data_IF_479741284063
#
_entry.id   IF_479741284063
#
_cell.length_a   1.000
_cell.length_b   1.000
_cell.length_c   1.000
_cell.angle_alpha   90.00
_cell.angle_beta   90.00
_cell.angle_gamma   90.00
#
_symmetry.space_group_name_H-M   'P 1'
#
loop_
_entity.id
_entity.type
_entity.pdbx_description
1 polymer ?
#
# COMPACT_ATOMS: atom_id res chain seq x y z
N UNK A 1 -20.40 0.43 5.36
CA UNK A 1 -20.22 1.46 6.16
C UNK A 1 -18.96 2.02 5.46
N UNK A 2 -18.93 4.07 5.64
CA UNK A 2 -17.92 4.29 5.13
C UNK A 2 -17.14 5.81 6.33
N UNK A 3 -15.87 5.71 6.26
CA UNK A 3 -15.45 6.66 7.35
C UNK A 3 -14.82 7.93 6.84
N UNK A 4 -15.19 9.38 7.57
CA UNK A 4 -14.99 10.73 7.28
C UNK A 4 -14.16 10.75 8.00
N UNK A 5 -12.74 11.92 7.95
CA UNK A 5 -11.83 12.33 8.69
C UNK A 5 -11.98 11.69 9.76
N UNK A 6 -12.18 10.42 10.12
CA UNK A 6 -11.54 9.55 11.01
C UNK A 6 -10.05 9.64 11.69
N UNK A 7 -10.16 10.11 12.27
CA UNK A 7 -8.40 10.63 12.93
C UNK A 7 -8.11 9.32 14.05
N UNK A 8 -7.62 8.65 14.00
CA UNK A 8 -6.50 7.94 14.89
C UNK A 8 -5.24 8.35 15.12
N UNK A 9 -4.92 8.94 16.59
CA UNK A 9 -3.24 9.45 16.71
C UNK A 9 -3.05 9.55 18.33
N UNK A 10 -1.58 8.67 17.99
CA UNK A 10 -1.23 9.13 19.73
C UNK A 10 -1.63 7.86 20.56
N UNK A 11 -1.83 6.74 19.80
CA UNK A 11 -2.32 5.55 20.33
C UNK A 11 -1.30 4.84 20.80
N UNK A 12 -1.01 3.87 22.18
CA UNK A 12 -0.20 3.26 22.32
C UNK A 12 -0.56 1.92 22.05
N UNK A 13 -0.44 0.95 20.99
CA UNK A 13 -1.21 -0.45 21.14
C UNK A 13 -0.13 -1.71 21.89
N UNK A 14 -0.02 -2.64 22.75
CA UNK A 14 0.16 -3.83 22.69
C UNK A 14 -0.60 -4.21 23.65
N UNK A 15 -0.57 -5.78 23.46
CA UNK A 15 -1.16 -6.77 24.83
C UNK A 15 -0.60 -6.62 25.65
N UNK A 16 -1.67 -6.78 26.79
CA UNK A 16 -1.04 -6.44 28.38
C UNK A 16 -2.03 -7.50 28.49
N UNK A 17 -0.68 -8.79 29.13
CA UNK A 17 -1.19 -9.91 30.13
C UNK A 17 -1.80 -9.85 31.38
N UNK A 18 -2.77 -10.89 31.44
CA UNK A 18 -3.06 -11.94 31.30
C UNK A 18 -4.05 -11.93 29.89
N UNK A 19 -4.26 -10.64 29.49
CA UNK A 19 -5.13 -10.92 28.78
C UNK A 19 -5.31 -11.44 26.91
N UNK A 20 -5.62 -11.64 26.63
CA UNK A 20 -5.99 -12.45 24.78
C UNK A 20 -5.30 -11.47 23.89
N UNK A 21 -5.08 -12.42 23.22
CA UNK A 21 -4.25 -11.63 21.63
C UNK A 21 -4.92 -10.82 20.84
N UNK A 22 -4.59 -9.84 20.74
CA UNK A 22 -5.10 -8.81 19.53
C UNK A 22 -4.12 -9.24 18.26
N UNK A 23 -4.34 -9.29 17.00
CA UNK A 23 -4.69 -9.75 15.68
C UNK A 23 -4.55 -8.46 14.74
N UNK A 24 -5.34 -7.37 15.08
CA UNK A 24 -5.54 -6.01 13.85
C UNK A 24 -5.21 -4.47 15.46
N UNK A 25 -4.21 -3.72 14.65
CA UNK A 25 -4.60 -2.70 14.99
C UNK A 25 -5.80 -1.82 14.75
N UNK A 26 -6.13 -1.53 13.53
CA UNK A 26 -7.20 -0.97 12.64
C UNK A 26 -7.35 -1.63 11.23
N UNK A 27 -8.60 -2.10 11.29
CA UNK A 27 -9.17 -1.73 10.09
C UNK A 27 -10.17 -0.90 9.34
N UNK A 28 -10.33 -0.93 8.12
CA UNK A 28 -11.48 -0.07 7.28
C UNK A 28 -11.40 -0.54 5.92
N UNK A 29 -13.06 -0.72 6.15
CA UNK A 29 -13.54 -1.15 4.72
C UNK A 29 -14.42 -0.31 3.77
N UNK A 30 -14.45 -0.83 2.27
CA UNK A 30 -15.37 -0.38 1.28
C UNK A 30 -14.88 0.72 0.83
N UNK A 31 -14.88 2.19 1.98
CA UNK A 31 -14.71 3.53 1.66
C UNK A 31 -14.34 4.34 2.88
N UNK A 32 -13.66 5.37 2.19
CA UNK A 32 -13.11 6.17 3.46
C UNK A 32 -12.79 7.63 2.84
N UNK A 33 -13.03 8.85 3.14
CA UNK A 33 -12.35 10.24 2.61
C UNK A 33 -11.80 11.05 3.76
N UNK A 34 -10.22 11.22 3.63
CA UNK A 34 -9.77 12.17 4.62
C UNK A 34 -9.11 11.75 5.91
N UNK A 35 -9.28 10.25 6.19
CA UNK A 35 -9.39 9.49 7.36
C UNK A 35 -7.14 9.44 7.44
N UNK A 36 -7.38 9.42 8.93
CA UNK A 36 -5.91 10.30 9.71
C UNK A 36 -5.28 8.80 10.30
N UNK A 37 -4.29 8.07 10.13
CA UNK A 37 -3.67 7.07 10.92
C UNK A 37 -2.15 8.04 11.43
N UNK A 38 -1.84 8.80 12.64
CA UNK A 38 -0.93 9.39 12.62
C UNK A 38 -0.06 9.01 14.39
N UNK A 39 1.13 8.99 14.15
CA UNK A 39 1.85 9.01 15.65
C UNK A 39 1.42 7.97 16.56
N UNK A 40 1.49 6.62 15.95
CA UNK A 40 0.68 5.18 16.99
C UNK A 40 1.82 4.70 16.89
N UNK A 41 2.14 3.88 18.11
CA UNK A 41 3.29 3.38 18.62
C UNK A 41 2.70 1.89 18.17
N UNK A 42 2.67 0.94 17.78
CA UNK A 42 1.82 -0.85 17.85
C UNK A 42 3.36 -1.64 18.01
N UNK A 43 3.37 -2.33 19.02
CA UNK A 43 4.15 -3.38 19.17
C UNK A 43 3.56 -4.52 19.85
N UNK A 44 3.92 -6.05 19.52
CA UNK A 44 3.56 -7.57 19.64
C UNK A 44 2.26 -7.73 19.42
N UNK A 45 1.05 -6.84 18.59
CA UNK A 45 0.44 -6.86 17.85
C UNK A 45 0.53 -8.14 16.67
N UNK A 46 -0.23 -8.95 15.88
CA UNK A 46 -0.42 -10.31 15.05
C UNK A 46 0.23 -11.54 15.81
N UNK A 47 0.45 -12.06 14.78
CA UNK A 47 1.57 -13.27 14.70
C UNK A 47 2.33 -13.38 15.82
N UNK A 48 2.64 -14.79 16.95
CA UNK A 48 3.62 -14.61 17.88
C UNK A 48 4.29 -15.97 17.27
N UNK A 49 5.94 -16.05 17.65
CA UNK A 49 6.39 -17.54 17.26
C UNK A 49 5.91 -18.73 18.51
N UNK A 50 5.33 -17.79 19.56
CA UNK A 50 4.77 -19.00 20.76
C UNK A 50 2.99 -19.20 21.04
N UNK A 51 3.07 -19.05 19.66
CA UNK A 51 1.23 -19.13 19.14
C UNK A 51 0.59 -20.76 19.53
N UNK A 52 0.13 -20.79 20.15
CA UNK A 52 -0.45 -22.70 19.88
C UNK A 52 -1.60 -22.42 19.25
N UNK A 53 -1.92 -21.53 18.52
CA UNK A 53 -3.29 -21.75 17.39
C UNK A 53 -2.56 -21.50 16.16
N UNK A 54 -2.77 -22.58 15.20
CA UNK A 54 -1.76 -22.59 13.63
C UNK A 54 -2.62 -21.60 13.30
N UNK A 55 -2.01 -20.41 12.45
CA UNK A 55 -2.60 -18.96 11.81
C UNK A 55 -3.30 -19.24 10.81
N UNK A 56 -4.55 -19.00 10.65
CA UNK A 56 -5.64 -19.22 9.66
C UNK A 56 -5.07 -17.80 8.76
N UNK A 57 -5.30 -17.10 9.46
CA UNK A 57 -4.79 -15.67 8.70
C UNK A 57 -3.33 -15.30 8.83
N UNK A 58 -2.60 -14.71 7.90
CA UNK A 58 -1.83 -14.20 8.27
C UNK A 58 -1.77 -12.15 9.08
N UNK A 59 -1.91 -11.98 9.84
CA UNK A 59 -1.88 -10.89 10.45
C UNK A 59 -2.21 -9.27 10.21
N UNK A 60 -3.06 -8.68 9.62
CA UNK A 60 -2.12 -7.60 8.96
C UNK A 60 -2.85 -5.81 10.33
N UNK A 61 -1.36 -5.58 10.39
CA UNK A 61 -1.69 -5.04 11.81
C UNK A 61 -2.46 -3.73 11.28
N UNK A 62 -2.64 -3.02 10.30
CA UNK A 62 -3.09 -1.52 9.46
C UNK A 62 -3.84 -2.68 8.72
N UNK A 63 -5.04 -2.34 8.24
CA UNK A 63 -6.03 -3.01 7.05
C UNK A 63 -6.68 -2.13 6.57
N UNK A 64 -6.84 -2.11 4.87
CA UNK A 64 -7.72 -1.20 4.21
C UNK A 64 -8.05 -2.32 3.49
N UNK A 65 -9.60 -2.47 2.59
CA UNK A 65 -9.87 -2.73 2.03
C UNK A 65 -10.90 -2.63 0.87
N UNK A 66 -11.20 -2.05 -0.55
CA UNK A 66 -12.26 -1.79 -1.34
C UNK A 66 -11.91 -2.53 -2.86
N UNK A 67 -12.69 -2.99 -2.80
CA UNK A 67 -12.44 -4.03 -4.16
C UNK A 67 -13.58 -3.74 -5.31
N UNK A 68 -14.47 -3.03 -4.74
CA UNK A 68 -15.88 -2.77 -5.61
C UNK A 68 -15.66 -1.49 -6.82
N UNK A 69 -16.15 -2.17 -8.34
CA UNK A 69 -15.93 -0.90 -9.47
C UNK A 69 -17.74 -1.09 -9.69
N UNK A 70 -18.38 0.26 -9.78
CA UNK A 70 -19.13 0.66 -10.54
C UNK A 70 -19.45 0.61 -12.04
N UNK A 71 -18.42 0.78 -12.35
CA UNK A 71 -18.25 0.66 -14.06
C UNK A 71 -16.80 0.62 -14.37
N UNK A 72 -16.31 -0.24 -15.75
CA UNK A 72 -15.09 0.17 -15.92
C UNK A 72 -15.53 0.23 -17.33
N UNK A 73 -15.06 0.94 -18.45
CA UNK A 73 -15.32 0.96 -19.65
C UNK A 73 -14.75 2.30 -20.82
N UNK A 74 -15.52 2.48 -21.55
CA UNK A 74 -15.19 3.35 -22.72
C UNK A 74 -16.07 4.74 -22.14
N UNK A 75 -15.54 5.82 -22.49
CA UNK A 75 -16.11 6.94 -22.37
C UNK A 75 -17.00 7.01 -23.34
N UNK A 76 -18.55 7.18 -23.51
CA UNK A 76 -19.40 7.12 -24.48
C UNK A 76 -19.62 8.88 -25.16
N UNK A 77 -19.76 9.30 -24.33
CA UNK A 77 -19.31 11.00 -24.68
C UNK A 77 -18.44 12.10 -23.71
N UNK A 78 -17.88 12.88 -23.71
CA UNK A 78 -17.58 13.86 -23.02
C UNK A 78 -17.70 15.34 -23.57
N UNK A 79 -18.25 16.14 -22.52
CA UNK A 79 -17.99 17.78 -22.86
C UNK A 79 -16.94 18.58 -23.57
N UNK A 80 -17.08 19.68 -24.36
CA UNK A 80 -15.96 19.87 -24.73
C UNK A 80 -15.03 20.60 -23.93
N UNK A 81 -15.73 21.17 -22.65
CA UNK A 81 -14.66 21.45 -21.54
C UNK A 81 -13.91 20.17 -20.74
N UNK A 82 -14.87 18.95 -20.68
CA UNK A 82 -14.29 17.95 -20.03
C UNK A 82 -15.08 17.54 -18.90
N UNK A 83 -16.20 18.53 -18.23
CA UNK A 83 -16.96 18.53 -17.08
C UNK A 83 -17.59 17.84 -16.88
N UNK A 84 -18.91 17.50 -17.86
CA UNK A 84 -19.59 16.00 -18.34
C UNK A 84 -18.88 15.20 -19.21
N UNK A 85 -19.23 14.07 -18.01
CA UNK A 85 -18.52 12.91 -18.24
C UNK A 85 -19.76 11.63 -18.44
N UNK A 86 -20.22 11.13 -19.93
CA UNK A 86 -21.44 9.66 -20.23
C UNK A 86 -20.37 8.52 -20.29
N UNK A 87 -20.99 7.62 -19.69
CA UNK A 87 -20.69 6.14 -19.69
C UNK A 87 -21.94 5.46 -20.56
N UNK A 88 -21.38 3.82 -20.93
CA UNK A 88 -22.43 3.18 -21.16
C UNK A 88 -22.52 2.47 -19.54
N UNK A 89 -23.97 1.94 -19.92
CA UNK A 89 -25.10 1.29 -19.06
C UNK A 89 -23.51 0.50 -17.90
N UNK A 90 -23.66 1.05 -16.32
CA UNK A 90 -22.78 0.70 -15.29
C UNK A 90 -22.94 -1.29 -15.38
N UNK A 91 -21.88 -1.53 -14.88
CA UNK A 91 -22.19 -3.10 -14.49
C UNK A 91 -22.33 -3.16 -12.59
N UNK A 92 -21.43 -2.36 -12.28
CA UNK A 92 -22.32 -2.61 -10.40
C UNK A 92 -22.78 -1.94 -10.15
N UNK A 93 -22.47 -1.83 -8.66
CA UNK A 93 -23.36 -0.85 -7.46
C UNK A 93 -23.55 0.53 -8.38
N UNK A 94 -24.83 1.24 -7.77
CA UNK A 94 -25.12 2.80 -7.85
C UNK A 94 -24.06 3.71 -7.61
N UNK A 95 -23.56 4.41 -8.73
CA UNK A 95 -22.09 5.58 -8.78
C UNK A 95 -23.11 7.09 -6.92
N UNK A 96 -22.31 7.35 -6.52
CA UNK A 96 -22.34 8.30 -5.67
C UNK A 96 -21.78 9.41 -5.88
N UNK A 97 -22.31 10.85 -5.25
CA UNK A 97 -21.86 11.67 -5.95
C UNK A 97 -20.45 11.67 -4.54
N UNK A 98 -18.87 11.85 -4.87
CA UNK A 98 -17.90 11.72 -4.43
C UNK A 98 -17.22 10.37 -4.41
N UNK A 99 -17.74 9.66 -5.21
CA UNK A 99 -16.71 8.78 -5.75
C UNK A 99 -16.16 9.42 -7.27
N UNK A 100 -14.83 8.04 -7.30
CA UNK A 100 -14.17 8.74 -8.29
C UNK A 100 -14.12 8.17 -9.94
N UNK A 101 -13.38 8.73 -10.47
CA UNK A 101 -13.61 8.38 -12.12
C UNK A 101 -11.97 8.37 -12.05
N UNK A 102 -11.12 6.99 -12.50
CA UNK A 102 -9.94 6.90 -12.58
C UNK A 102 -9.64 6.72 -14.00
N UNK A 103 -8.83 7.56 -14.32
CA UNK A 103 -8.46 7.77 -16.00
C UNK A 103 -7.51 6.45 -16.57
N UNK A 104 -7.90 5.51 -16.79
CA UNK A 104 -7.06 4.82 -17.14
C UNK A 104 -6.28 4.18 -18.51
N UNK A 105 -6.63 5.25 -19.41
CA UNK A 105 -5.82 5.22 -20.85
C UNK A 105 -5.66 6.97 -20.90
N UNK A 106 -4.74 7.09 -21.88
CA UNK A 106 -4.61 8.50 -22.36
C UNK A 106 -3.28 9.13 -21.49
N UNK A 107 -3.18 10.49 -21.86
CA UNK A 107 -1.91 11.04 -21.73
C UNK A 107 -2.52 11.91 -20.01
N UNK A 108 -3.13 11.17 -19.49
CA UNK A 108 -3.90 11.56 -17.96
C UNK A 108 -3.89 10.09 -17.29
N UNK A 109 -3.54 8.62 -18.12
CA UNK A 109 -3.36 7.39 -17.27
C UNK A 109 -2.72 7.63 -15.92
N UNK A 110 -3.38 6.98 -15.02
CA UNK A 110 -3.24 6.97 -13.73
C UNK A 110 -3.24 8.11 -13.02
N UNK A 111 -4.20 9.29 -13.54
CA UNK A 111 -4.92 10.29 -12.70
C UNK A 111 -6.43 9.37 -12.32
N UNK A 112 -6.83 10.74 -11.60
CA UNK A 112 -8.54 10.34 -10.70
C UNK A 112 -8.99 11.68 -10.82
N UNK A 113 -10.62 11.58 -11.01
CA UNK A 113 -10.98 12.81 -10.53
C UNK A 113 -12.23 12.11 -9.90
N UNK A 114 -13.27 13.85 -9.40
CA UNK A 114 -14.32 13.09 -8.50
C UNK A 114 -15.23 13.28 -9.23
N UNK A 115 -16.43 12.50 -8.80
CA UNK A 115 -17.94 13.00 -9.29
C UNK A 115 -18.30 14.02 -8.65
N UNK A 116 -18.69 14.94 -9.25
CA UNK A 116 -18.99 16.79 -8.08
C UNK A 116 -20.69 16.61 -8.16
N UNK A 117 -21.56 15.86 -9.32
CA UNK A 117 -22.69 15.81 -9.41
C UNK A 117 -23.17 14.72 -10.31
N UNK A 118 -24.11 13.94 -10.06
CA UNK A 118 -25.02 12.95 -10.82
C UNK A 118 -25.93 13.77 -11.39
N UNK A 119 -25.90 13.43 -12.62
CA UNK A 119 -27.04 13.91 -13.58
C UNK A 119 -28.16 12.96 -13.72
N UNK A 120 -27.76 11.71 -14.37
CA UNK A 120 -28.60 10.46 -14.35
C UNK A 120 -27.70 9.49 -14.11
N UNK A 121 -28.52 7.65 -13.95
CA UNK A 121 -27.30 7.10 -13.86
C UNK A 121 -26.13 6.81 -14.83
N UNK A 122 -26.43 6.97 -15.95
CA UNK A 122 -24.81 7.11 -17.16
C UNK A 122 -24.01 8.63 -17.18
N UNK A 123 -24.24 10.09 -16.66
CA UNK A 123 -24.22 11.27 -17.36
C UNK A 123 -23.78 11.68 -15.47
N UNK A 124 -22.63 12.17 -15.76
CA UNK A 124 -21.58 12.61 -13.92
C UNK A 124 -20.98 13.83 -14.71
N UNK A 125 -21.03 14.91 -13.66
CA UNK A 125 -20.41 16.67 -14.02
C UNK A 125 -19.22 15.72 -12.47
N UNK A 126 -17.75 15.92 -13.53
CA UNK A 126 -16.48 15.32 -12.84
C UNK A 126 -15.82 16.66 -12.49
N UNK A 127 -15.28 16.92 -11.87
CA UNK A 127 -13.77 17.48 -10.97
C UNK A 127 -12.89 16.80 -10.87
N UNK A 128 -11.53 17.16 -11.25
CA UNK A 128 -11.24 18.30 -12.44
C UNK A 128 -11.79 17.67 -13.92
N UNK A 129 -11.49 18.76 -14.86
CA UNK A 129 -12.36 18.09 -16.32
C UNK A 129 -11.46 17.03 -16.26
N UNK A 130 -11.97 15.64 -17.12
CA UNK A 130 -11.07 14.79 -17.86
C UNK A 130 -10.38 15.50 -18.89
N UNK A 131 -9.24 15.20 -19.37
CA UNK A 131 -8.27 15.81 -20.08
C UNK A 131 -8.58 14.96 -21.36
N UNK A 132 -8.61 15.54 -23.17
CA UNK A 132 -8.65 15.28 -23.89
C UNK A 132 -7.63 13.75 -24.51
N UNK A 133 -8.08 12.82 -25.23
CA UNK A 133 -7.48 11.58 -25.19
C UNK A 133 -8.10 10.78 -24.42
N UNK A 134 -8.30 10.85 -22.98
CA UNK A 134 -9.05 9.68 -21.68
C UNK A 134 -9.87 9.22 -22.62
N UNK A 135 -9.81 7.87 -22.86
CA UNK A 135 -10.75 6.65 -23.31
C UNK A 135 -11.57 5.82 -22.74
N UNK A 136 -10.77 4.97 -21.71
CA UNK A 136 -10.92 4.18 -20.96
C UNK A 136 -11.23 4.57 -19.31
N UNK A 137 -12.11 4.42 -18.46
CA UNK A 137 -12.04 5.25 -17.36
C UNK A 137 -12.85 3.64 -16.36
N UNK A 138 -12.65 3.90 -14.93
CA UNK A 138 -13.29 3.12 -14.14
C UNK A 138 -14.37 4.30 -12.65
N UNK A 139 -14.90 4.00 -12.48
CA UNK A 139 -15.87 4.36 -11.37
C UNK A 139 -15.91 3.51 -10.32
N UNK A 140 -15.33 3.94 -9.27
CA UNK A 140 -15.16 3.54 -7.97
C UNK A 140 -15.61 4.57 -6.73
N UNK A 141 -16.33 3.27 -5.53
CA UNK A 141 -15.78 3.93 -4.31
C UNK A 141 -14.35 2.91 -3.70
N UNK A 142 -13.84 4.31 -2.67
CA UNK A 142 -12.98 3.96 -2.01
C UNK A 142 -12.03 4.81 -1.15
N UNK A 143 -11.33 4.54 -1.05
CA UNK A 143 -10.02 5.68 0.31
C UNK A 143 -9.70 6.55 -0.36
N UNK A 144 -10.01 7.67 -0.21
CA UNK A 144 -9.71 9.36 -0.89
C UNK A 144 -9.05 10.05 -0.03
N UNK A 145 -7.76 10.18 -0.29
CA UNK A 145 -6.91 11.03 0.61
C UNK A 145 -6.30 10.57 2.00
N UNK A 146 -6.18 9.26 2.10
CA UNK A 146 -6.20 8.47 3.63
C UNK A 146 -4.78 9.28 3.96
N UNK A 147 -4.40 9.15 5.06
CA UNK A 147 -2.92 9.55 5.45
C UNK A 147 -2.44 8.01 6.49
N UNK A 148 -1.25 7.94 6.65
CA UNK A 148 -0.78 7.19 7.30
C UNK A 148 0.37 7.64 7.72
N UNK A 149 0.87 8.25 8.95
CA UNK A 149 2.45 9.32 8.88
C UNK A 149 3.16 8.95 10.59
N UNK A 150 4.46 8.65 10.80
CA UNK A 150 4.69 8.75 11.81
C UNK A 150 4.12 7.70 12.66
N UNK A 151 3.86 6.44 11.87
CA UNK A 151 3.05 5.45 12.69
C UNK A 151 4.84 4.52 13.35
N UNK A 152 4.95 3.46 14.20
CA UNK A 152 5.92 2.97 14.52
C UNK A 152 5.15 1.79 14.73
N UNK A 153 5.44 0.89 13.86
CA UNK A 153 4.81 -1.00 13.88
C UNK A 153 6.16 -2.02 13.94
N UNK A 154 5.82 -2.43 15.24
CA UNK A 154 7.03 -3.72 15.88
C UNK A 154 6.22 -5.09 15.98
N UNK A 155 6.47 -5.89 15.02
CA UNK A 155 5.96 -7.34 14.56
C UNK A 155 7.69 -8.13 14.79
N UNK A 156 8.55 -7.24 15.17
CA UNK A 156 9.44 -8.47 14.99
C UNK A 156 9.25 -10.13 15.39
N UNK A 157 8.08 -9.98 16.46
CA UNK A 157 7.76 -11.16 16.76
C UNK A 157 6.79 -12.11 16.20
N UNK A 158 6.54 -11.85 14.90
CA UNK A 158 5.08 -12.21 14.18
C UNK A 158 5.31 -11.98 12.73
N UNK A 159 6.30 -13.63 12.18
CA UNK A 159 7.17 -13.83 11.12
C UNK A 159 6.29 -14.09 9.70
N UNK A 160 4.74 -14.36 10.35
CA UNK A 160 3.68 -14.18 9.55
C UNK A 160 2.79 -12.70 8.99
N UNK A 161 3.30 -11.61 9.67
CA UNK A 161 2.23 -10.47 10.29
C UNK A 161 2.71 -9.79 8.92
N UNK A 162 1.87 -8.78 8.34
CA UNK A 162 1.78 -7.63 7.38
C UNK A 162 1.79 -6.48 8.27
N UNK A 163 2.33 -5.37 8.10
CA UNK A 163 2.84 -4.19 9.01
C UNK A 163 1.70 -3.38 8.62
N UNK A 164 1.51 -3.49 7.13
CA UNK A 164 0.09 -2.33 6.57
C UNK A 164 0.57 -2.86 5.04
N UNK A 165 -1.39 -3.04 5.59
CA UNK A 165 -2.07 -3.45 4.10
C UNK A 165 -3.35 -3.07 3.26
N UNK A 166 -2.85 -2.11 2.42
CA UNK A 166 -3.44 -1.21 1.57
C UNK A 166 -4.06 -1.61 0.50
N UNK A 167 -5.13 -2.15 0.00
CA UNK A 167 -5.56 -2.95 -0.90
C UNK A 167 -7.14 -2.73 -1.42
N UNK A 168 -6.56 -2.37 -2.52
CA UNK A 168 -8.33 -2.11 -3.42
C UNK A 168 -7.86 -0.10 -4.05
N UNK A 169 -9.30 -0.29 -3.65
CA UNK A 169 -9.83 1.44 -4.19
C UNK A 169 -8.86 2.25 -3.30
N UNK A 170 -7.67 2.81 -3.89
CA UNK A 170 -6.97 3.87 -3.66
C UNK A 170 -6.57 5.09 -4.13
N UNK A 171 -6.75 6.85 -3.43
CA UNK A 171 -7.22 7.61 -4.34
C UNK A 171 -6.35 8.99 -3.60
N UNK A 172 -4.81 9.40 -4.06
CA UNK A 172 -4.25 10.48 -3.13
C UNK A 172 -3.72 10.09 -1.90
N UNK A 173 -3.73 8.55 -1.52
CA UNK A 173 -3.26 8.20 -0.22
C UNK A 173 -1.43 8.52 -0.22
N UNK A 174 -1.27 9.16 1.38
CA UNK A 174 -0.15 9.45 1.65
C UNK A 174 0.40 8.18 2.86
N UNK A 175 1.45 7.70 2.78
CA UNK A 175 2.16 7.36 3.37
C UNK A 175 4.01 7.64 3.97
N UNK A 176 4.10 8.25 4.92
CA UNK A 176 4.89 9.06 5.34
C UNK A 176 5.81 8.98 6.66
N UNK A 177 6.77 8.96 6.65
CA UNK A 177 7.91 8.65 7.84
C UNK A 177 7.66 7.66 8.49
N UNK A 178 6.64 6.95 8.43
CA UNK A 178 6.52 5.48 9.24
C UNK A 178 7.98 4.38 9.85
N UNK A 179 8.01 3.93 10.73
CA UNK A 179 8.66 3.02 10.49
C UNK A 179 8.18 1.42 11.28
N UNK A 180 8.10 0.97 10.01
CA UNK A 180 7.81 -0.61 10.06
C UNK A 180 9.15 -1.63 10.51
N UNK A 181 8.99 -2.31 11.57
CA UNK A 181 9.50 -3.59 11.87
C UNK A 181 9.41 -4.67 11.82
N UNK A 182 9.49 -5.49 11.95
CA UNK A 182 9.88 -7.21 11.14
C UNK A 182 8.79 -7.51 10.35
N UNK A 183 8.29 -9.03 10.41
CA UNK A 183 7.25 -9.23 9.81
C UNK A 183 7.28 -9.98 8.47
N UNK A 184 6.62 -10.91 7.81
CA UNK A 184 6.78 -10.89 6.85
C UNK A 184 6.84 -10.00 5.29
N UNK A 185 5.99 -8.96 5.41
CA UNK A 185 5.90 -7.51 5.13
C UNK A 185 6.16 -6.44 5.80
N UNK A 186 6.86 -5.87 5.32
CA UNK A 186 6.29 -4.51 6.17
C UNK A 186 5.30 -3.59 5.41
N UNK A 187 5.20 -3.76 4.07
CA UNK A 187 3.57 -3.46 3.89
C UNK A 187 3.68 -3.65 2.26
N UNK A 188 1.86 -4.02 1.87
CA UNK A 188 1.43 -4.62 1.02
C UNK A 188 0.04 -3.57 0.37
N UNK A 189 1.19 -3.13 -0.71
CA UNK A 189 -0.21 -2.00 -1.15
C UNK A 189 -0.47 -2.17 -2.36
N UNK A 190 -2.08 -2.71 -3.09
CA UNK A 190 -2.82 -3.12 -4.20
C UNK A 190 -3.16 -2.70 -4.41
N UNK A 191 -3.36 -2.45 -6.22
CA UNK A 191 -4.82 -2.22 -7.25
C UNK A 191 -4.96 -4.30 -7.28
N UNK A 192 -5.84 -4.54 -6.60
CA UNK A 192 -6.67 -5.50 -6.31
C UNK A 192 -7.25 -6.20 -7.41
N UNK A 193 -7.64 -7.64 -7.80
CA UNK A 193 -8.89 -7.73 -9.01
C UNK A 193 -10.31 -7.28 -7.93
N UNK A 194 -10.64 -7.28 -8.67
CA UNK A 194 -11.98 -6.70 -8.45
C UNK A 194 -13.25 -7.98 -7.88
N UNK A 195 -13.40 -7.88 -6.81
CA UNK A 195 -14.72 -8.44 -6.13
C UNK A 195 -16.04 -8.73 -7.22
N UNK A 196 -16.42 -7.45 -7.27
CA UNK A 196 -17.45 -7.33 -8.11
C UNK A 196 -17.62 -5.94 -8.77
N UNK A 197 -17.81 -5.90 -10.03
CA UNK A 197 -19.34 -6.22 -10.00
C UNK A 197 -19.72 -7.33 -11.48
N UNK A 198 -18.64 -8.42 -11.22
CA UNK A 198 -19.31 -9.57 -12.77
C UNK A 198 -18.77 -10.29 -12.14
N UNK A 199 -17.44 -11.06 -12.14
CA UNK A 199 -16.74 -11.85 -11.74
C UNK A 199 -15.29 -11.45 -11.25
N UNK A 200 -14.69 -12.28 -9.98
CA UNK A 200 -13.64 -12.07 -9.28
C UNK A 200 -12.60 -12.07 -10.38
N UNK A 201 -11.43 -10.73 -10.19
CA UNK A 201 -10.75 -10.56 -11.30
C UNK A 201 -11.20 -10.18 -12.71
N UNK A 202 -12.11 -9.76 -12.81
CA UNK A 202 -12.78 -9.18 -14.42
C UNK A 202 -11.62 -7.90 -14.68
N UNK A 203 -11.89 -7.04 -13.27
CA UNK A 203 -11.07 -5.81 -13.48
C UNK A 203 -10.04 -5.81 -12.29
N UNK A 204 -9.37 -4.49 -11.99
CA UNK A 204 -8.37 -4.11 -11.07
C UNK A 204 -9.29 -2.82 -10.54
N UNK A 205 -9.08 -3.11 -9.10
CA UNK A 205 -9.48 -1.90 -8.12
C UNK A 205 -8.29 -0.82 -7.80
N UNK A 206 -8.50 0.00 -8.35
CA UNK A 206 -7.59 1.18 -8.41
C UNK A 206 -6.85 1.86 -7.61
N UNK A 207 -5.29 2.04 -7.74
CA UNK A 207 -4.75 2.51 -6.63
C UNK A 207 -3.72 3.74 -7.35
N UNK A 208 -4.49 4.76 -7.32
CA UNK A 208 -4.08 6.00 -7.47
C UNK A 208 -3.80 7.31 -7.12
N UNK A 209 -2.35 7.92 -7.33
CA UNK A 209 -1.56 9.11 -7.15
C UNK A 209 -1.11 8.81 -5.30
N UNK A 210 -0.42 7.91 -4.98
CA UNK A 210 -0.02 7.57 -3.99
C UNK A 210 1.71 8.09 -3.80
N UNK A 211 1.73 8.63 -2.75
CA UNK A 211 2.86 9.43 -2.14
C UNK A 211 3.86 7.98 -1.18
N UNK A 212 4.37 7.65 -0.68
CA UNK A 212 5.26 6.62 -0.20
C UNK A 212 6.48 7.39 -0.11
N UNK A 213 7.20 8.20 1.62
CA UNK A 213 7.87 8.84 1.30
C UNK A 213 8.83 8.77 2.93
N UNK A 214 9.90 9.14 2.57
CA UNK A 214 10.64 8.86 4.13
C UNK A 214 10.44 7.88 5.18
N UNK A 215 9.75 6.82 4.67
CA UNK A 215 10.04 5.46 5.88
C UNK A 215 10.70 4.35 5.59
N UNK A 216 11.08 3.87 6.98
CA UNK A 216 11.83 2.87 7.29
C UNK A 216 11.16 1.53 7.38
N UNK A 217 11.51 0.56 6.32
CA UNK A 217 11.35 -0.78 6.08
C UNK A 217 12.26 -1.82 6.78
N UNK A 218 12.59 -2.00 8.15
CA UNK A 218 13.50 -2.69 8.73
C UNK A 218 12.67 -4.30 8.90
N UNK A 219 13.94 -5.37 8.85
CA UNK A 219 14.00 -6.28 9.08
C UNK A 219 12.97 -6.97 8.61
N UNK A 220 11.87 -6.75 7.58
CA UNK A 220 10.96 -7.28 7.28
C UNK A 220 11.40 -8.74 6.03
N UNK A 221 10.66 -9.91 6.41
CA UNK A 221 11.66 -10.84 5.59
C UNK A 221 10.83 -11.26 3.97
N UNK A 222 9.86 -10.76 3.53
CA UNK A 222 9.40 -10.51 2.44
C UNK A 222 9.71 -9.19 1.98
N UNK A 223 9.94 -7.85 2.28
CA UNK A 223 10.21 -6.58 2.05
C UNK A 223 8.51 -6.29 1.90
N UNK A 224 8.97 -4.67 1.26
CA UNK A 224 7.84 -3.81 0.87
C UNK A 224 7.26 -4.45 -0.32
N UNK A 225 6.10 -5.02 -0.59
CA UNK A 225 5.32 -5.24 -1.79
C UNK A 225 4.53 -4.25 -2.31
N UNK A 226 4.88 -3.97 -3.47
CA UNK A 226 3.38 -2.59 -4.03
C UNK A 226 3.54 -3.56 -5.36
N UNK A 227 2.43 -3.12 -6.06
CA UNK A 227 1.94 -2.98 -7.24
C UNK A 227 0.62 -3.76 -7.94
N UNK A 228 0.33 -4.19 -9.03
CA UNK A 228 -1.38 -4.58 -9.43
C UNK A 228 -1.16 -5.73 -9.30
N UNK A 229 -1.92 -6.32 -8.74
CA UNK A 229 -2.27 -8.06 -8.50
C UNK A 229 -2.45 -8.51 -9.39
N UNK A 230 -1.74 -9.87 -10.17
CA UNK A 230 -2.42 -10.76 -11.13
C UNK A 230 -2.56 -12.05 -10.82
N UNK A 231 -3.51 -12.59 -11.49
CA UNK A 231 -3.31 -14.35 -10.45
C UNK A 231 -4.01 -14.67 -12.28
N UNK A 232 -3.05 -15.53 -13.07
CA UNK A 232 -2.84 -16.77 -14.35
C UNK A 232 -4.53 -17.37 -14.56
N UNK A 233 -4.96 -17.39 -13.61
CA UNK A 233 -6.31 -18.17 -13.52
C UNK A 233 -7.41 -17.42 -13.27
N UNK A 234 -7.83 -16.53 -12.81
CA UNK A 234 -8.94 -15.78 -12.33
C UNK A 234 -8.58 -14.22 -12.90
N UNK A 235 -8.03 -13.37 -13.42
CA UNK A 235 -7.33 -12.50 -13.76
C UNK A 235 -7.58 -11.73 -14.87
N UNK A 236 -7.99 -11.29 -15.39
CA UNK A 236 -8.42 -10.26 -16.84
C UNK A 236 -7.16 -9.46 -16.98
N UNK A 237 -6.33 -9.87 -18.24
CA UNK A 237 -4.80 -9.30 -18.58
C UNK A 237 -5.94 -7.54 -19.36
N UNK A 238 -5.47 -6.70 -18.43
CA UNK A 238 -5.95 -5.33 -19.31
C UNK A 238 -5.20 -4.27 -19.68
N UNK A 239 -4.00 -5.13 -20.45
CA UNK A 239 -2.99 -4.49 -20.97
C UNK A 239 -3.49 -3.44 -22.00
N UNK A 240 -2.28 -2.10 -21.68
CA UNK A 240 -2.79 -0.61 -21.84
C UNK A 240 -2.80 0.17 -21.09
N UNK A 241 -3.87 -0.10 -19.99
CA UNK A 241 -4.48 0.56 -18.79
C UNK A 241 -3.61 0.49 -17.45
N UNK A 242 -3.51 2.15 -16.72
CA UNK A 242 -3.03 2.43 -15.84
C UNK A 242 -3.58 2.16 -14.61
N UNK A 243 -3.40 1.07 -13.47
CA UNK A 243 -4.11 1.28 -12.10
C UNK A 243 -3.75 1.12 -11.36
N UNK A 244 -2.53 1.32 -11.07
CA UNK A 244 -1.71 2.07 -9.89
C UNK A 244 -0.25 3.06 -10.29
N UNK A 245 -0.61 4.23 -9.63
CA UNK A 245 0.21 4.85 -9.59
C UNK A 245 0.87 5.36 -8.01
N UNK A 246 2.15 5.38 -7.96
CA UNK A 246 2.99 5.83 -6.94
C UNK A 246 3.84 6.82 -7.00
N UNK A 247 4.52 7.68 -6.23
CA UNK A 247 5.35 8.35 -5.88
C UNK A 247 6.42 7.48 -4.59
N UNK A 248 7.45 7.06 -4.89
CA UNK A 248 8.17 6.52 -4.02
C UNK A 248 9.53 6.98 -3.52
N UNK A 249 9.65 7.76 -2.44
CA UNK A 249 10.79 8.78 -2.28
C UNK A 249 11.40 8.60 -0.79
N UNK A 250 12.75 8.61 -0.80
CA UNK A 250 13.45 8.82 0.31
C UNK A 250 13.16 7.28 1.48
N UNK A 251 12.77 6.49 1.07
CA UNK A 251 12.49 5.35 1.69
C UNK A 251 13.89 4.29 1.81
N UNK A 252 13.99 3.84 3.05
CA UNK A 252 14.93 3.46 3.58
C UNK A 252 14.39 1.92 3.78
N UNK A 253 14.83 1.12 3.49
CA UNK A 253 15.22 -0.25 3.06
C UNK A 253 16.25 -0.55 4.07
N UNK A 254 16.55 -1.06 5.56
CA UNK A 254 16.96 -1.48 7.41
C UNK A 254 16.78 -2.91 6.95
N UNK A 255 18.32 -3.73 6.77
CA UNK A 255 18.78 -4.83 7.41
C UNK A 255 19.52 -4.68 8.72
N UNK A 256 19.06 -5.14 9.97
CA UNK A 256 20.04 -5.64 10.79
C UNK A 256 21.07 -7.17 11.06
N UNK A 257 22.24 -6.82 11.37
CA UNK A 257 23.23 -8.03 11.45
C UNK A 257 22.09 -9.08 12.21
N UNK A 258 21.41 -8.93 13.28
CA UNK A 258 20.87 -9.98 13.87
C UNK A 258 19.92 -10.53 13.09
N UNK A 259 19.12 -9.90 12.17
CA UNK A 259 18.27 -10.35 11.24
C UNK A 259 18.40 -11.28 9.89
N UNK A 260 19.70 -10.43 9.73
CA UNK A 260 20.68 -11.53 8.52
C UNK A 260 20.81 -12.60 9.14
N UNK A 261 21.30 -13.38 10.32
CA UNK A 261 21.75 -14.16 11.07
C UNK A 261 20.84 -15.21 10.76
N UNK A 262 19.41 -14.42 11.46
CA UNK A 262 18.71 -15.53 11.66
C UNK A 262 17.69 -15.52 10.33
N UNK A 263 17.70 -14.89 9.34
CA UNK A 263 17.04 -14.93 7.84
C UNK A 263 18.32 -16.19 6.94
N UNK A 264 19.40 -16.33 7.56
CA UNK A 264 19.86 -17.00 6.72
C UNK A 264 19.86 -18.39 7.59
N UNK A 265 19.36 -18.57 8.91
CA UNK A 265 19.40 -20.13 9.41
C UNK A 265 18.30 -20.38 9.17
N UNK A 266 17.52 -19.76 8.73
CA UNK A 266 15.93 -20.53 7.81
C UNK A 266 16.30 -21.06 6.55
N UNK A 267 17.72 -21.58 5.94
CA UNK A 267 18.18 -21.90 4.85
C UNK A 267 17.47 -21.16 3.59
N UNK A 268 17.30 -19.67 3.49
CA UNK A 268 17.16 -18.79 2.86
C UNK A 268 18.63 -18.68 1.94
N UNK A 269 18.63 -19.22 0.34
CA UNK A 269 19.85 -18.80 -0.22
C UNK A 269 20.17 -17.61 -1.05
N UNK A 270 19.48 -16.40 -0.83
CA UNK A 270 19.88 -15.06 -1.29
C UNK A 270 19.70 -13.97 0.11
N UNK A 271 19.87 -13.01 0.18
CA UNK A 271 19.17 -12.04 1.59
C UNK A 271 18.22 -11.66 0.65
N UNK A 272 17.13 -11.54 1.81
CA UNK A 272 15.54 -10.99 1.62
C UNK A 272 16.26 -9.59 0.62
N UNK A 273 14.85 -9.93 0.37
CA UNK A 273 13.93 -8.61 -0.92
C UNK A 273 13.81 -7.12 0.06
N UNK A 274 14.11 -6.32 -0.57
CA UNK A 274 14.07 -4.85 -0.28
C UNK A 274 12.79 -4.16 -0.16
N UNK A 275 12.53 -3.88 -1.62
CA UNK A 275 11.55 -3.42 -2.47
C UNK A 275 11.25 -4.42 -3.22
N UNK A 276 10.17 -4.81 -3.15
CA UNK A 276 9.31 -5.68 -4.90
C UNK A 276 8.21 -4.57 -5.71
N UNK A 277 8.42 -4.64 -6.52
CA UNK A 277 7.62 -3.85 -7.51
C UNK A 277 6.63 -4.99 -8.84
N UNK A 278 5.67 -4.78 -8.67
CA UNK A 278 4.51 -5.36 -9.54
C UNK A 278 4.31 -6.71 -8.36
N UNK A 279 3.57 -7.90 -9.29
CA UNK A 279 3.12 -8.77 -8.79
C UNK A 279 3.49 -9.69 -10.32
N UNK A 280 3.71 -11.12 -9.75
CA UNK A 280 3.72 -11.96 -11.13
C UNK A 280 2.01 -12.45 -11.00
N UNK A 281 1.53 -12.83 -12.27
CA UNK A 281 2.34 -13.44 -13.20
C UNK A 281 2.35 -11.56 -14.40
N UNK A 282 1.97 -10.64 -13.51
CA UNK A 282 1.73 -9.46 -14.23
C UNK A 282 3.13 -9.42 -15.47
N UNK A 283 2.51 -9.25 -16.89
CA UNK A 283 3.46 -8.70 -17.95
C UNK A 283 3.44 -7.46 -18.55
N UNK A 284 2.90 -6.87 -18.28
CA UNK A 284 2.40 -5.41 -18.54
C UNK A 284 2.93 -3.96 -17.82
N UNK A 285 3.71 -3.85 -18.23
CA UNK A 285 4.98 -2.74 -17.40
C UNK A 285 4.00 -1.18 -16.93
N UNK A 286 3.11 -1.06 -18.17
CA UNK A 286 1.91 0.22 -18.11
C UNK A 286 0.77 0.21 -17.21
N UNK A 287 0.52 -1.39 -16.41
CA UNK A 287 -0.14 -0.87 -15.38
C UNK A 287 -0.19 -0.68 -13.80
N UNK A 288 1.46 -0.39 -13.56
CA UNK A 288 1.94 -0.29 -12.26
C UNK A 288 2.94 0.93 -12.79
N UNK A 289 3.26 2.26 -12.06
CA UNK A 289 3.97 3.67 -12.59
C UNK A 289 4.41 3.59 -11.27
N UNK A 290 5.72 3.85 -11.46
CA UNK A 290 6.33 4.50 -10.57
C UNK A 290 7.45 5.53 -10.91
N UNK A 291 7.60 6.73 -9.62
CA UNK A 291 8.34 7.90 -9.97
C UNK A 291 9.26 7.90 -8.60
N UNK A 292 10.45 7.73 -8.45
CA UNK A 292 11.32 6.83 -7.41
C UNK A 292 12.15 7.73 -7.42
N UNK A 293 12.92 8.60 -6.43
CA UNK A 293 14.35 9.02 -6.17
C UNK A 293 14.74 8.54 -4.82
N UNK A 294 15.49 8.67 -4.17
CA UNK A 294 16.79 8.84 -3.07
C UNK A 294 16.32 7.69 -2.09
N UNK A 295 15.42 6.36 -2.75
CA UNK A 295 14.98 5.18 -1.77
C UNK A 295 16.87 5.04 -1.85
N UNK A 296 16.90 4.03 -0.57
CA UNK A 296 18.46 3.46 -0.10
C UNK A 296 17.90 2.35 0.44
N UNK A 297 19.39 1.48 0.42
CA UNK A 297 19.48 0.36 1.41
C UNK A 297 20.29 0.61 2.89
N UNK A 298 19.82 0.93 3.73
CA UNK A 298 21.22 0.36 5.47
C UNK A 298 21.63 -0.49 6.07
N UNK A 299 22.44 -1.44 5.53
CA UNK A 299 22.64 -3.06 5.71
C UNK A 299 24.24 -2.99 6.13
N UNK A 300 24.72 -3.94 6.92
CA UNK A 300 25.67 -4.27 7.49
C UNK A 300 27.11 -3.86 6.17
N UNK A 301 28.33 -3.82 6.51
CA UNK A 301 28.95 -3.42 5.36
C UNK A 301 29.89 -4.85 4.85
N UNK A 302 30.07 -4.71 3.41
CA UNK A 302 30.11 -5.88 2.85
C UNK A 302 29.36 -6.58 2.07
N UNK A 303 27.78 -6.65 2.82
CA UNK A 303 26.79 -7.17 2.27
C UNK A 303 26.66 -7.23 0.72
N UNK A 304 26.33 -8.30 0.08
CA UNK A 304 26.09 -7.98 -1.71
C UNK A 304 24.81 -8.18 -1.24
N UNK A 305 23.61 -7.12 -2.22
CA UNK A 305 22.49 -7.49 -1.56
C UNK A 305 21.84 -6.81 -3.50
N UNK A 306 21.78 -7.72 -4.53
CA UNK A 306 21.18 -7.54 -5.81
C UNK A 306 19.79 -7.36 -5.67
N UNK A 307 19.11 -7.94 -4.56
CA UNK A 307 17.94 -8.21 -4.61
C UNK A 307 17.08 -6.95 -3.92
N UNK A 308 17.94 -6.22 -3.50
CA UNK A 308 17.40 -5.09 -2.43
C UNK A 308 16.37 -4.12 -3.17
N UNK A 309 16.47 -4.24 -4.57
CA UNK A 309 15.01 -3.90 -5.67
C UNK A 309 14.70 -4.84 -6.27
N UNK A 310 13.62 -5.44 -6.21
CA UNK A 310 13.07 -6.55 -7.54
C UNK A 310 11.96 -5.61 -8.08
N UNK A 311 11.86 -6.26 -9.34
CA UNK A 311 10.71 -5.78 -10.30
C UNK A 311 10.50 -6.83 -10.97
N UNK A 312 9.22 -7.37 -10.45
CA UNK A 312 8.69 -7.93 -11.74
C UNK A 312 7.61 -7.35 -13.30
N UNK A 313 6.74 -6.44 -12.94
CA UNK A 313 6.38 -5.43 -13.99
C UNK A 313 6.40 -4.06 -13.62
N UNK A 314 6.83 -3.10 -14.43
CA UNK A 314 6.66 -1.66 -13.70
C UNK A 314 6.99 -0.73 -15.09
N UNK A 315 6.09 0.43 -15.37
CA UNK A 315 7.09 1.69 -14.87
C UNK A 315 7.79 2.51 -14.58
N UNK A 316 9.02 2.15 -14.25
CA UNK A 316 9.97 3.11 -12.98
C UNK A 316 10.50 3.99 -13.94
N UNK A 317 10.42 5.45 -13.45
CA UNK A 317 11.00 6.80 -13.79
C UNK A 317 10.99 6.50 -15.54
N UNK A 318 9.59 6.26 -16.37
CA UNK A 318 9.71 6.40 -17.34
C UNK A 318 10.06 5.31 -18.05
N UNK A 319 10.72 4.05 -17.61
CA UNK A 319 11.31 3.60 -18.12
C UNK A 319 10.50 2.26 -18.21
N UNK A 320 10.12 1.07 -19.08
CA UNK A 320 9.36 -0.17 -19.02
C UNK A 320 10.40 -1.17 -18.25
N UNK A 321 10.23 -1.69 -17.54
CA UNK A 321 11.31 -3.08 -17.00
C UNK A 321 10.09 -4.10 -16.56
N UNK A 322 10.98 -5.00 -16.92
CA UNK A 322 10.27 -6.63 -16.69
C UNK A 322 11.36 -7.51 -16.12
N UNK A 323 10.64 -8.66 -15.21
CA UNK A 323 12.13 -9.79 -14.24
C UNK A 323 12.88 -8.60 -13.96
N UNK A 324 13.69 -7.70 -13.62
CA UNK A 324 14.75 -7.13 -12.60
C UNK A 324 15.24 -6.84 -12.16
N UNK A 325 16.55 -7.17 -11.15
CA UNK A 325 16.84 -7.05 -10.01
C UNK A 325 17.81 -6.10 -9.77
N UNK A 326 17.85 -5.12 -8.83
CA UNK A 326 18.98 -4.29 -8.52
C UNK A 326 19.11 -4.15 -7.17
N UNK A 327 20.28 -3.66 -7.44
CA UNK A 327 20.96 -3.20 -5.72
C UNK A 327 20.10 -1.43 -5.47
N UNK A 328 19.75 -1.25 -4.73
CA UNK A 328 19.60 0.15 -3.74
C UNK A 328 20.79 0.79 -3.23
N UNK A 329 20.85 2.17 -3.87
CA UNK A 329 21.67 2.62 -3.35
C UNK A 329 22.45 2.58 -1.70
N UNK A 330 23.29 2.38 -1.49
CA UNK A 330 24.05 2.37 -0.06
C UNK A 330 23.97 3.83 0.51
N UNK A 331 23.08 3.52 1.68
CA UNK A 331 23.71 5.10 2.35
C UNK A 331 24.63 4.71 3.37
N UNK A 332 25.11 5.80 3.77
CA UNK A 332 26.07 6.06 5.05
C UNK A 332 25.60 5.47 6.07
N UNK A 333 26.09 4.40 6.52
CA UNK A 333 25.57 3.34 7.44
C UNK A 333 25.23 4.40 9.07
N UNK A 334 24.13 4.85 9.42
CA UNK A 334 23.90 5.00 10.14
C UNK A 334 24.46 3.83 11.36
N UNK A 335 25.27 3.78 12.54
CA UNK A 335 25.50 2.39 12.82
C UNK A 335 24.27 1.86 13.30
N UNK A 336 24.06 0.60 12.47
CA UNK A 336 23.46 -0.77 12.50
C UNK A 336 23.42 -1.50 14.09
N UNK A 337 24.06 -0.56 14.72
CA UNK A 337 24.69 -1.14 16.16
C UNK A 337 24.25 -0.15 17.53
N UNK A 338 22.97 0.72 17.12
CA UNK A 338 22.73 1.64 18.40
C UNK A 338 21.13 0.69 18.93
N UNK A 339 21.10 -0.02 19.76
CA UNK A 339 20.45 -0.54 20.84
C UNK A 339 20.23 1.14 21.53
N UNK A 340 19.35 1.68 21.17
CA UNK A 340 19.23 2.96 21.94
C UNK A 340 18.23 2.22 23.10
N UNK A 341 19.11 2.33 24.39
CA UNK A 341 18.57 1.80 25.87
C UNK A 341 16.89 2.79 25.74
N UNK A 342 16.04 2.13 26.46
CA UNK A 342 14.67 2.63 27.18
C UNK A 342 15.07 3.66 28.41
N UNK A 343 14.86 4.90 27.72
CA UNK A 343 14.73 5.83 29.10
C UNK A 343 13.10 5.70 29.58
N UNK A 344 13.13 4.51 30.64
CA UNK A 344 12.46 4.41 31.78
C UNK A 344 12.86 5.29 33.33
N UNK A 345 11.93 6.16 33.38
CA UNK A 345 11.25 5.98 34.19
C UNK A 345 12.45 6.42 35.51
N UNK A 346 12.78 7.23 36.37
CA UNK A 346 13.02 7.61 37.81
C UNK A 346 12.80 8.91 37.92
N UNK A 347 12.22 9.68 39.02
CA UNK A 347 12.14 8.80 40.44
C UNK A 347 10.62 9.01 41.30
N UNK A 348 9.86 8.10 41.15
CA UNK A 348 9.01 7.91 42.35
C UNK A 348 9.23 8.11 43.92
N UNK A 349 9.05 9.43 44.66
CA UNK A 349 9.63 9.51 46.11
C UNK A 349 8.81 10.10 47.07
N UNK A 350 8.18 9.38 48.01
CA UNK A 350 7.01 9.82 48.40
C UNK A 350 7.16 10.13 49.97
N UNK A 351 6.56 11.12 50.54
CA UNK A 351 5.76 10.58 51.98
C UNK A 351 6.09 12.68 52.87
N UNK A 352 5.40 12.94 53.43
CA UNK A 352 5.03 13.34 54.76
C UNK A 352 5.92 14.09 55.89
N UNK A 353 5.67 15.25 55.87
CA UNK A 353 4.82 15.94 57.36
C UNK A 353 4.00 16.86 56.44
#
# INVERSE_FOLDING_TARGET
HGTYDALVRGNRAKPVQPEGKTWRFLVLTHRGSGDRVEENIIEDIGSREDDTIPSSNEPEIILTEAYHLTYEGRIAALSADGRLMRIYRPQGQETATGDVVSLLTGPAAGQFRRIAQIIDIETYLVDPPIPKGTEVVSIAHGFVGASFQKNRIDIRSGQKSAGMVLVGNHFGTRVIGNHLLGGANSIRFAACPTETPVVWGWSHAPFLGAVIEDNIFEDAAGGAVLGVEHSARYVKSNKGRTYMTIALNRNVVRWTKPFLQRYGSSGAKAPPPGLILGYLPSHDPEEFVVQAAGNRLEAPAGLKAPESLLIHAVKYNSQKLLNRKFSLPTGRGGSANSTRPDAASSSSGSSRR
#
